data_IF_642346302917
#
_entry.id   IF_642346302917
#
_cell.length_a   1.000
_cell.length_b   1.000
_cell.length_c   1.000
_cell.angle_alpha   90.00
_cell.angle_beta   90.00
_cell.angle_gamma   90.00
#
_symmetry.space_group_name_H-M   'P 1'
#
loop_
_entity.id
_entity.type
_entity.pdbx_description
1 polymer ?
2 non-polymer ?
3 non-polymer ?
4 non-polymer ?
5 water ?
#
# COMPACT_ATOMS: atom_id res chain seq x y z
N UNK A 36 -29.20 -2.16 -4.06
CA UNK A 36 -28.82 -3.31 -4.96
C UNK A 36 -28.11 -4.45 -4.20
N UNK A 37 -28.30 -5.69 -4.67
CA UNK A 37 -27.65 -6.91 -4.11
C UNK A 37 -27.06 -7.72 -5.27
N UNK A 38 -26.20 -7.06 -6.05
CA UNK A 38 -25.66 -7.64 -7.28
C UNK A 38 -24.32 -8.39 -7.12
N UNK A 39 -23.67 -8.24 -5.96
CA UNK A 39 -22.32 -8.77 -5.76
C UNK A 39 -21.25 -8.09 -6.61
N UNK A 40 -21.44 -6.79 -6.90
CA UNK A 40 -20.49 -5.99 -7.65
C UNK A 40 -20.05 -4.70 -6.93
N UNK A 41 -20.71 -4.35 -5.83
CA UNK A 41 -20.44 -3.10 -5.12
C UNK A 41 -19.06 -3.07 -4.48
N UNK A 42 -18.56 -1.86 -4.31
CA UNK A 42 -17.31 -1.66 -3.62
C UNK A 42 -17.38 -2.07 -2.16
N UNK A 43 -16.26 -2.60 -1.65
CA UNK A 43 -16.14 -2.89 -0.23
C UNK A 43 -15.23 -1.86 0.44
N UNK A 44 -15.81 -1.19 1.45
CA UNK A 44 -15.12 -0.10 2.12
C UNK A 44 -14.33 -0.53 3.36
N UNK A 45 -14.12 -1.84 3.49
CA UNK A 45 -13.20 -2.42 4.48
C UNK A 45 -12.06 -3.16 3.77
N UNK A 46 -11.89 -2.85 2.48
CA UNK A 46 -10.82 -3.42 1.66
C UNK A 46 -9.95 -2.28 1.17
N UNK A 47 -8.68 -2.33 1.56
CA UNK A 47 -7.70 -1.25 1.35
C UNK A 47 -6.63 -1.72 0.42
N UNK A 48 -6.41 -1.01 -0.69
CA UNK A 48 -5.43 -1.43 -1.65
C UNK A 48 -4.30 -0.41 -1.71
N UNK A 49 -3.08 -0.87 -1.41
CA UNK A 49 -1.94 0.05 -1.32
C UNK A 49 -1.52 0.57 -2.69
N UNK A 50 -1.53 1.90 -2.80
CA UNK A 50 -1.38 2.60 -4.07
C UNK A 50 -0.19 3.54 -4.03
N UNK A 51 0.56 3.56 -5.12
CA UNK A 51 1.80 4.32 -5.21
C UNK A 51 1.65 5.35 -6.34
N UNK A 52 1.91 6.62 -6.02
CA UNK A 52 1.72 7.76 -6.89
C UNK A 52 3.05 8.37 -7.32
N UNK A 53 4.11 7.56 -7.35
CA UNK A 53 5.47 8.06 -7.55
C UNK A 53 6.00 7.88 -8.98
N UNK A 54 5.13 7.46 -9.91
CA UNK A 54 5.54 7.23 -11.29
C UNK A 54 5.42 8.51 -12.11
N UNK A 55 6.30 8.69 -13.09
CA UNK A 55 6.18 9.83 -14.01
C UNK A 55 6.13 9.41 -15.46
N UNK A 56 5.61 10.31 -16.31
CA UNK A 56 5.69 10.12 -17.77
C UNK A 56 6.16 11.40 -18.44
N UNK A 57 6.69 11.25 -19.64
CA UNK A 57 7.10 12.40 -20.39
C UNK A 57 5.87 13.30 -20.58
N UNK A 58 4.72 12.68 -20.85
CA UNK A 58 3.53 13.45 -21.22
C UNK A 58 3.17 14.46 -20.15
N UNK A 59 3.18 14.03 -18.89
CA UNK A 59 2.77 14.88 -17.78
C UNK A 59 3.95 15.49 -17.00
N UNK A 60 4.94 14.67 -16.66
CA UNK A 60 6.04 15.11 -15.77
C UNK A 60 7.31 15.48 -16.51
N UNK A 61 7.38 15.15 -17.78
CA UNK A 61 8.58 15.40 -18.57
C UNK A 61 9.72 14.46 -18.20
N UNK A 62 9.42 13.42 -17.44
CA UNK A 62 10.40 12.43 -17.02
C UNK A 62 9.74 11.14 -16.55
N UNK A 63 10.50 10.05 -16.65
CA UNK A 63 10.06 8.71 -16.23
C UNK A 63 10.50 8.28 -14.79
N UNK A 64 10.03 9.08 -13.84
CA UNK A 64 10.30 8.86 -12.43
C UNK A 64 9.82 7.46 -12.00
N UNK A 65 10.67 6.78 -11.22
CA UNK A 65 10.42 5.44 -10.69
C UNK A 65 10.51 4.35 -11.72
N UNK A 66 10.05 4.57 -12.95
CA UNK A 66 10.36 3.59 -14.00
C UNK A 66 11.87 3.47 -14.14
N UNK A 67 12.56 4.61 -13.99
CA UNK A 67 13.99 4.66 -13.72
C UNK A 67 14.23 4.55 -12.24
N UNK A 68 15.20 3.72 -11.83
CA UNK A 68 15.42 3.50 -10.40
C UNK A 68 16.82 2.98 -10.18
N UNK A 69 17.43 3.44 -9.10
CA UNK A 69 18.73 2.89 -8.72
C UNK A 69 18.62 1.41 -8.36
N UNK A 70 19.66 0.66 -8.70
CA UNK A 70 19.79 -0.71 -8.29
C UNK A 70 20.47 -0.69 -6.93
N UNK A 71 19.87 -1.39 -5.97
CA UNK A 71 20.39 -1.43 -4.60
C UNK A 71 21.65 -2.30 -4.52
N UNK A 72 22.68 -1.84 -3.83
CA UNK A 72 23.83 -2.73 -3.55
C UNK A 72 23.39 -3.86 -2.63
N UNK A 73 24.12 -4.95 -2.72
CA UNK A 73 23.89 -6.09 -1.84
C UNK A 73 24.40 -5.72 -0.43
N UNK A 74 23.49 -5.68 0.56
CA UNK A 74 23.93 -5.35 1.94
C UNK A 74 24.93 -6.34 2.54
N UNK A 75 25.06 -7.52 1.96
CA UNK A 75 26.06 -8.48 2.39
C UNK A 75 27.23 -8.60 1.38
N UNK A 76 27.33 -7.65 0.42
CA UNK A 76 28.23 -7.97 -0.70
C UNK A 76 29.52 -7.12 -0.76
N UNK A 77 29.87 -6.47 0.33
CA UNK A 77 31.16 -5.80 0.42
C UNK A 77 31.21 -4.43 -0.22
N UNK A 78 32.36 -3.79 -0.11
CA UNK A 78 32.54 -2.42 -0.56
C UNK A 78 32.87 -2.33 -2.05
N UNK A 79 32.67 -1.14 -2.59
CA UNK A 79 33.01 -0.84 -3.96
C UNK A 79 32.06 -1.37 -5.01
N UNK A 80 30.84 -1.72 -4.63
CA UNK A 80 29.85 -2.10 -5.60
C UNK A 80 29.41 -0.85 -6.35
N UNK A 81 29.24 -0.99 -7.65
CA UNK A 81 28.71 0.09 -8.49
C UNK A 81 27.55 -0.57 -9.21
N UNK A 82 26.43 -0.76 -8.49
CA UNK A 82 25.30 -1.53 -9.02
C UNK A 82 24.61 -0.91 -10.22
N UNK A 83 24.73 0.39 -10.34
CA UNK A 83 24.15 1.08 -11.49
C UNK A 83 22.69 1.40 -11.29
N UNK A 84 22.05 1.70 -12.41
CA UNK A 84 20.66 2.16 -12.40
C UNK A 84 19.90 1.57 -13.56
N UNK A 85 18.62 1.37 -13.34
CA UNK A 85 17.69 0.98 -14.40
C UNK A 85 17.23 2.31 -15.03
N UNK A 86 17.38 2.46 -16.36
CA UNK A 86 17.21 3.79 -16.94
C UNK A 86 15.78 4.25 -17.18
N UNK A 87 14.80 3.33 -17.08
CA UNK A 87 13.41 3.69 -17.30
C UNK A 87 13.10 4.01 -18.73
N UNK A 88 13.82 3.39 -19.66
CA UNK A 88 13.49 3.45 -21.07
C UNK A 88 12.32 2.53 -21.33
N UNK A 89 11.78 2.59 -22.53
CA UNK A 89 10.69 1.66 -22.86
C UNK A 89 11.15 0.21 -22.66
N UNK A 90 12.39 -0.07 -23.04
CA UNK A 90 12.91 -1.42 -22.99
C UNK A 90 13.29 -1.90 -21.59
N UNK A 91 13.67 -0.97 -20.71
CA UNK A 91 14.27 -1.30 -19.43
C UNK A 91 13.68 -0.46 -18.30
N UNK A 92 12.71 -1.02 -17.62
CA UNK A 92 12.02 -0.38 -16.50
C UNK A 92 12.30 -1.11 -15.21
N UNK A 93 12.06 -0.44 -14.09
CA UNK A 93 12.38 -0.95 -12.77
C UNK A 93 11.27 -1.85 -12.23
N UNK A 94 11.02 -2.93 -12.96
CA UNK A 94 10.06 -3.95 -12.56
C UNK A 94 10.45 -5.23 -13.27
N UNK A 95 10.11 -6.36 -12.66
CA UNK A 95 10.20 -7.64 -13.36
C UNK A 95 8.99 -7.90 -14.26
N UNK A 96 7.92 -7.11 -14.11
CA UNK A 96 6.72 -7.16 -14.95
C UNK A 96 6.60 -5.86 -15.75
N UNK A 97 5.60 -5.78 -16.63
CA UNK A 97 5.48 -4.63 -17.49
C UNK A 97 4.00 -4.16 -17.49
N UNK A 98 3.76 -2.89 -17.16
CA UNK A 98 2.38 -2.41 -17.07
C UNK A 98 1.63 -2.42 -18.41
N UNK A 99 0.36 -2.84 -18.39
CA UNK A 99 -0.49 -2.67 -19.54
C UNK A 99 -0.58 -1.22 -19.98
N UNK A 100 -0.57 -0.30 -19.03
CA UNK A 100 -0.67 1.14 -19.31
C UNK A 100 0.65 1.78 -19.70
N UNK A 101 1.74 1.01 -19.77
CA UNK A 101 3.04 1.54 -20.11
C UNK A 101 3.66 2.37 -18.98
N UNK A 102 4.67 3.17 -19.35
CA UNK A 102 5.39 4.00 -18.40
C UNK A 102 4.55 5.24 -18.13
N UNK A 103 3.55 5.06 -17.27
CA UNK A 103 2.56 6.11 -17.04
C UNK A 103 3.04 7.13 -16.00
N UNK A 104 2.40 8.30 -16.07
CA UNK A 104 2.52 9.29 -15.00
C UNK A 104 1.38 9.16 -13.99
N UNK A 105 1.75 9.17 -12.70
CA UNK A 105 0.76 9.19 -11.63
C UNK A 105 -0.01 10.52 -11.58
N UNK A 106 0.45 11.54 -12.32
CA UNK A 106 -0.23 12.83 -12.42
C UNK A 106 -1.07 12.99 -13.67
N UNK A 107 -1.20 11.92 -14.49
CA UNK A 107 -1.96 11.99 -15.74
C UNK A 107 -3.42 11.71 -15.39
N UNK A 108 -4.31 12.72 -15.49
CA UNK A 108 -5.72 12.49 -15.14
C UNK A 108 -6.36 11.33 -15.92
N UNK A 109 -5.87 11.08 -17.15
CA UNK A 109 -6.46 10.01 -17.93
C UNK A 109 -6.01 8.61 -17.41
N UNK A 110 -4.80 8.52 -16.89
CA UNK A 110 -4.36 7.27 -16.20
C UNK A 110 -5.18 7.10 -14.93
N UNK A 111 -5.37 8.18 -14.17
CA UNK A 111 -6.08 8.06 -12.91
C UNK A 111 -7.52 7.57 -13.13
N UNK A 112 -8.17 8.06 -14.17
CA UNK A 112 -9.49 7.57 -14.53
C UNK A 112 -9.47 6.04 -14.69
N UNK A 113 -8.52 5.57 -15.48
CA UNK A 113 -8.35 4.12 -15.74
C UNK A 113 -8.09 3.35 -14.46
N UNK A 114 -7.23 3.88 -13.60
CA UNK A 114 -6.98 3.22 -12.32
C UNK A 114 -8.25 3.13 -11.51
N UNK A 115 -9.07 4.18 -11.47
CA UNK A 115 -10.31 4.11 -10.69
C UNK A 115 -11.26 3.08 -11.26
N UNK A 116 -11.32 2.95 -12.58
CA UNK A 116 -12.14 1.90 -13.17
C UNK A 116 -11.59 0.51 -12.79
N UNK A 117 -10.27 0.37 -12.65
CA UNK A 117 -9.68 -0.88 -12.19
C UNK A 117 -10.04 -1.17 -10.74
N UNK A 118 -10.05 -0.16 -9.88
CA UNK A 118 -10.53 -0.34 -8.50
C UNK A 118 -11.98 -0.80 -8.50
N UNK A 119 -12.83 -0.21 -9.34
CA UNK A 119 -14.21 -0.64 -9.44
C UNK A 119 -14.29 -2.11 -9.85
N UNK A 120 -13.50 -2.53 -10.83
CA UNK A 120 -13.48 -3.94 -11.24
C UNK A 120 -13.05 -4.86 -10.09
N UNK A 121 -12.08 -4.43 -9.29
CA UNK A 121 -11.56 -5.23 -8.20
C UNK A 121 -12.46 -5.19 -6.97
N UNK A 122 -13.41 -4.24 -6.93
CA UNK A 122 -14.29 -4.03 -5.78
C UNK A 122 -13.59 -3.48 -4.54
N UNK A 123 -12.40 -2.91 -4.73
CA UNK A 123 -11.61 -2.39 -3.62
C UNK A 123 -12.05 -0.95 -3.38
N UNK A 124 -12.77 -0.71 -2.27
CA UNK A 124 -13.32 0.62 -2.06
C UNK A 124 -12.39 1.67 -1.51
N UNK A 125 -11.23 1.27 -0.97
CA UNK A 125 -10.30 2.24 -0.38
C UNK A 125 -8.93 2.15 -1.02
N UNK A 126 -8.47 3.30 -1.50
CA UNK A 126 -7.15 3.49 -2.06
C UNK A 126 -6.27 4.02 -0.91
N UNK A 127 -5.27 3.23 -0.52
CA UNK A 127 -4.39 3.58 0.60
C UNK A 127 -3.12 4.18 0.01
N UNK A 128 -3.10 5.51 -0.05
CA UNK A 128 -2.10 6.28 -0.80
C UNK A 128 -0.80 6.47 -0.06
N UNK A 129 0.29 6.00 -0.66
CA UNK A 129 1.62 6.27 -0.14
C UNK A 129 1.81 7.76 0.05
N UNK A 130 2.42 8.16 1.17
CA UNK A 130 2.56 9.59 1.47
C UNK A 130 3.91 9.84 2.08
N UNK A 131 4.72 10.59 1.33
CA UNK A 131 6.13 10.79 1.62
C UNK A 131 6.50 12.19 2.11
N UNK A 132 5.49 13.03 2.33
CA UNK A 132 5.74 14.37 2.87
C UNK A 132 6.77 15.13 2.01
N UNK A 133 6.53 15.15 0.70
CA UNK A 133 7.49 15.81 -0.19
C UNK A 133 7.42 17.32 -0.08
N UNK A 134 6.29 17.88 0.37
CA UNK A 134 6.12 19.33 0.58
C UNK A 134 6.48 20.07 -0.70
N UNK A 135 5.90 19.61 -1.79
CA UNK A 135 6.05 20.33 -3.04
C UNK A 135 4.77 20.33 -3.83
N UNK A 136 4.67 21.33 -4.66
CA UNK A 136 3.53 21.57 -5.53
C UNK A 136 3.04 20.32 -6.26
N UNK A 137 4.00 19.55 -6.76
CA UNK A 137 3.63 18.43 -7.59
C UNK A 137 2.92 17.36 -6.78
N UNK A 138 3.36 17.13 -5.53
CA UNK A 138 2.64 16.20 -4.62
C UNK A 138 1.23 16.69 -4.36
N UNK A 139 1.11 17.96 -4.05
CA UNK A 139 -0.20 18.52 -3.71
C UNK A 139 -1.16 18.40 -4.89
N UNK A 140 -0.67 18.66 -6.09
CA UNK A 140 -1.51 18.56 -7.27
C UNK A 140 -1.97 17.11 -7.47
N UNK A 141 -1.03 16.19 -7.33
CA UNK A 141 -1.33 14.79 -7.60
C UNK A 141 -2.36 14.25 -6.59
N UNK A 142 -2.21 14.59 -5.30
CA UNK A 142 -3.16 14.11 -4.32
C UNK A 142 -4.56 14.63 -4.66
N UNK A 143 -4.67 15.91 -5.04
CA UNK A 143 -5.98 16.42 -5.43
C UNK A 143 -6.56 15.70 -6.64
N UNK A 144 -5.73 15.42 -7.63
CA UNK A 144 -6.21 14.68 -8.80
C UNK A 144 -6.71 13.29 -8.44
N UNK A 145 -5.97 12.61 -7.56
CA UNK A 145 -6.38 11.26 -7.14
C UNK A 145 -7.71 11.29 -6.38
N UNK A 146 -7.86 12.23 -5.45
CA UNK A 146 -9.12 12.37 -4.76
C UNK A 146 -10.29 12.65 -5.72
N UNK A 147 -10.08 13.57 -6.66
CA UNK A 147 -11.11 13.90 -7.63
C UNK A 147 -11.50 12.69 -8.46
N UNK A 148 -10.50 11.96 -8.95
CA UNK A 148 -10.80 10.80 -9.79
C UNK A 148 -11.49 9.72 -9.00
N UNK A 149 -11.01 9.48 -7.79
CA UNK A 149 -11.65 8.49 -6.90
C UNK A 149 -13.13 8.80 -6.67
N UNK A 150 -13.44 10.06 -6.44
CA UNK A 150 -14.81 10.39 -6.10
C UNK A 150 -15.78 10.12 -7.23
N UNK A 151 -15.32 10.25 -8.47
CA UNK A 151 -16.21 9.99 -9.61
C UNK A 151 -16.73 8.54 -9.61
N UNK A 152 -16.01 7.64 -8.96
CA UNK A 152 -16.33 6.21 -8.91
C UNK A 152 -16.68 5.74 -7.53
N UNK A 153 -16.87 6.67 -6.58
CA UNK A 153 -17.23 6.38 -5.19
C UNK A 153 -16.13 5.61 -4.45
N UNK A 154 -14.90 5.74 -4.94
CA UNK A 154 -13.76 5.20 -4.20
C UNK A 154 -13.33 6.20 -3.15
N UNK A 155 -12.81 5.68 -2.04
CA UNK A 155 -12.33 6.49 -0.94
C UNK A 155 -10.82 6.42 -0.89
N UNK A 156 -10.24 7.42 -0.25
CA UNK A 156 -8.77 7.55 -0.13
C UNK A 156 -8.39 7.73 1.32
N UNK A 157 -7.44 6.92 1.77
CA UNK A 157 -6.80 7.13 3.07
C UNK A 157 -5.29 7.19 2.80
N UNK A 158 -4.54 7.59 3.82
CA UNK A 158 -3.10 7.79 3.66
C UNK A 158 -2.27 6.75 4.37
N UNK A 159 -1.21 6.34 3.70
CA UNK A 159 -0.22 5.38 4.19
C UNK A 159 1.04 6.19 4.47
N UNK A 160 1.25 6.49 5.76
CA UNK A 160 2.28 7.40 6.16
C UNK A 160 3.65 6.72 6.21
N UNK A 161 4.50 7.15 5.30
CA UNK A 161 5.78 6.54 5.05
C UNK A 161 6.84 7.08 6.01
N UNK A 162 8.01 6.43 6.05
CA UNK A 162 9.10 6.87 6.97
C UNK A 162 9.91 8.00 6.33
N UNK A 163 9.30 9.16 6.29
CA UNK A 163 9.91 10.35 5.75
C UNK A 163 11.00 10.87 6.70
N UNK A 164 11.91 11.73 6.19
CA UNK A 164 13.06 12.13 7.02
C UNK A 164 12.63 12.80 8.32
N UNK A 165 13.26 12.37 9.41
CA UNK A 165 13.02 12.94 10.74
C UNK A 165 11.59 12.76 11.22
N UNK A 166 10.86 11.78 10.66
CA UNK A 166 9.51 11.50 11.13
C UNK A 166 9.54 11.28 12.66
N UNK A 167 8.60 11.90 13.33
CA UNK A 167 8.48 11.78 14.78
C UNK A 167 7.04 12.10 15.15
N UNK A 168 6.63 11.90 16.40
CA UNK A 168 5.20 12.05 16.69
C UNK A 168 4.72 13.51 16.57
N UNK A 169 5.61 14.47 16.76
CA UNK A 169 5.20 15.88 16.67
C UNK A 169 4.93 16.25 15.20
N UNK A 170 5.87 16.00 14.30
CA UNK A 170 5.58 16.29 12.92
C UNK A 170 4.52 15.34 12.33
N UNK A 171 4.37 14.12 12.86
CA UNK A 171 3.23 13.30 12.45
C UNK A 171 1.92 13.96 12.81
N UNK A 172 1.83 14.48 14.04
CA UNK A 172 0.59 15.17 14.42
C UNK A 172 0.34 16.31 13.48
N UNK A 173 1.37 17.10 13.21
CA UNK A 173 1.23 18.27 12.34
C UNK A 173 0.76 17.87 10.94
N UNK A 174 1.31 16.76 10.46
CA UNK A 174 0.94 16.24 9.16
C UNK A 174 -0.47 15.63 9.11
N UNK A 175 -0.88 14.93 10.18
CA UNK A 175 -2.25 14.45 10.29
C UNK A 175 -3.22 15.65 10.29
N UNK A 176 -2.91 16.69 11.05
CA UNK A 176 -3.74 17.91 11.05
C UNK A 176 -3.78 18.50 9.64
N UNK A 177 -2.65 18.59 8.98
CA UNK A 177 -2.61 19.16 7.64
C UNK A 177 -3.45 18.33 6.66
N UNK A 178 -3.29 17.01 6.68
CA UNK A 178 -4.04 16.19 5.76
C UNK A 178 -5.54 16.24 6.02
N UNK A 179 -5.96 16.19 7.29
CA UNK A 179 -7.37 16.28 7.61
C UNK A 179 -7.91 17.68 7.26
N UNK A 180 -7.14 18.73 7.53
CA UNK A 180 -7.58 20.07 7.17
C UNK A 180 -7.72 20.25 5.66
N UNK A 181 -6.72 19.79 4.91
CA UNK A 181 -6.72 20.00 3.45
C UNK A 181 -7.74 19.11 2.76
N UNK A 182 -7.85 17.85 3.20
CA UNK A 182 -8.58 16.85 2.44
C UNK A 182 -9.76 16.23 3.15
N UNK A 183 -9.94 16.51 4.45
CA UNK A 183 -10.98 15.88 5.23
C UNK A 183 -12.38 16.13 4.78
N UNK A 184 -12.61 17.27 4.14
CA UNK A 184 -13.94 17.59 3.59
C UNK A 184 -14.10 17.19 2.12
N UNK A 185 -13.06 16.63 1.51
CA UNK A 185 -13.21 16.10 0.18
C UNK A 185 -14.14 14.90 0.24
N UNK A 186 -15.11 14.79 -0.69
CA UNK A 186 -16.06 13.67 -0.61
C UNK A 186 -15.45 12.28 -0.72
N UNK A 187 -14.24 12.17 -1.29
CA UNK A 187 -13.56 10.87 -1.38
C UNK A 187 -12.71 10.56 -0.14
N UNK A 188 -12.57 11.47 0.81
CA UNK A 188 -11.72 11.21 1.99
C UNK A 188 -12.37 10.10 2.83
N UNK A 189 -11.62 9.04 3.12
CA UNK A 189 -12.16 7.90 3.86
C UNK A 189 -12.42 8.18 5.32
N UNK A 190 -13.55 7.69 5.83
CA UNK A 190 -13.78 7.56 7.27
C UNK A 190 -14.41 6.21 7.56
N UNK A 191 -14.06 5.67 8.72
CA UNK A 191 -14.63 4.44 9.26
C UNK A 191 -15.29 4.84 10.57
N UNK A 192 -16.59 4.62 10.66
CA UNK A 192 -17.41 5.01 11.81
C UNK A 192 -17.07 6.42 12.31
N UNK A 193 -16.92 7.32 11.35
CA UNK A 193 -16.69 8.72 11.61
C UNK A 193 -15.25 9.15 11.77
N UNK A 194 -14.31 8.21 11.71
CA UNK A 194 -12.89 8.55 11.94
C UNK A 194 -12.07 8.33 10.69
N UNK A 195 -11.18 9.26 10.35
CA UNK A 195 -10.15 8.93 9.37
C UNK A 195 -9.36 7.71 9.79
N UNK A 196 -8.66 7.09 8.84
CA UNK A 196 -7.76 5.96 9.11
C UNK A 196 -6.43 6.20 8.44
N UNK A 197 -5.35 5.96 9.19
CA UNK A 197 -4.01 6.00 8.62
C UNK A 197 -3.29 4.69 8.89
N UNK A 198 -2.57 4.24 7.88
CA UNK A 198 -1.59 3.15 8.04
C UNK A 198 -0.24 3.80 8.29
N UNK A 199 0.55 3.27 9.24
CA UNK A 199 1.87 3.84 9.54
C UNK A 199 2.94 2.79 9.25
N UNK A 200 3.66 3.00 8.14
CA UNK A 200 4.70 2.04 7.75
C UNK A 200 5.90 2.20 8.67
N UNK A 201 6.50 1.06 9.04
CA UNK A 201 7.69 1.01 9.90
C UNK A 201 7.44 1.82 11.20
N UNK A 202 6.24 1.65 11.75
CA UNK A 202 5.90 2.29 13.01
C UNK A 202 6.81 1.89 14.18
N UNK A 203 7.50 0.74 14.07
CA UNK A 203 8.54 0.34 15.05
C UNK A 203 9.76 1.24 15.09
N UNK A 204 9.95 2.06 14.07
CA UNK A 204 11.06 3.00 14.12
C UNK A 204 10.80 4.09 15.18
N UNK A 205 9.60 4.08 15.83
CA UNK A 205 9.29 5.10 16.83
C UNK A 205 8.92 4.36 18.12
N UNK A 206 9.55 4.76 19.23
CA UNK A 206 9.33 4.12 20.50
C UNK A 206 7.90 4.24 20.98
N UNK A 207 7.39 3.20 21.67
CA UNK A 207 6.06 3.30 22.23
C UNK A 207 5.87 4.50 23.16
N UNK A 208 6.91 4.89 23.89
CA UNK A 208 6.76 6.07 24.79
C UNK A 208 6.49 7.35 24.00
N UNK A 209 7.03 7.46 22.79
CA UNK A 209 6.69 8.59 21.90
C UNK A 209 5.28 8.43 21.35
N UNK A 210 4.94 7.26 20.82
CA UNK A 210 3.58 7.03 20.32
C UNK A 210 2.51 7.35 21.37
N UNK A 211 2.75 7.00 22.63
CA UNK A 211 1.79 7.22 23.69
C UNK A 211 1.40 8.70 23.78
N UNK A 212 2.36 9.58 23.51
CA UNK A 212 2.10 11.01 23.60
C UNK A 212 1.07 11.49 22.58
N UNK A 213 1.03 10.80 21.46
CA UNK A 213 0.10 11.10 20.37
C UNK A 213 -1.20 10.33 20.47
N UNK A 214 -1.12 9.08 20.93
CA UNK A 214 -2.20 8.12 20.75
C UNK A 214 -2.90 7.68 22.02
N UNK A 215 -2.33 7.90 23.19
CA UNK A 215 -3.10 7.70 24.41
C UNK A 215 -4.05 8.88 24.60
N UNK A 216 -5.25 8.65 25.16
CA UNK A 216 -6.13 9.79 25.45
C UNK A 216 -5.48 10.82 26.39
N UNK A 217 -4.55 10.38 27.22
CA UNK A 217 -3.81 11.25 28.14
C UNK A 217 -2.54 11.83 27.60
N UNK A 218 -2.17 11.48 26.37
CA UNK A 218 -0.89 11.87 25.85
C UNK A 218 -0.72 13.37 25.72
N UNK A 219 0.52 13.81 25.88
CA UNK A 219 0.93 15.19 25.84
C UNK A 219 0.44 15.96 24.62
N UNK A 220 0.41 15.27 23.48
CA UNK A 220 -0.02 15.84 22.21
C UNK A 220 -1.11 14.99 21.59
N UNK A 221 -2.02 14.52 22.42
CA UNK A 221 -2.98 13.54 21.94
C UNK A 221 -3.83 14.07 20.78
N UNK A 222 -4.19 13.14 19.90
CA UNK A 222 -5.27 13.37 18.93
C UNK A 222 -6.61 12.88 19.42
N UNK A 223 -6.62 12.11 20.50
CA UNK A 223 -7.91 11.53 20.96
C UNK A 223 -8.82 12.64 21.44
N UNK A 224 -10.10 12.52 21.09
CA UNK A 224 -11.13 13.49 21.46
C UNK A 224 -10.90 14.88 20.85
N UNK A 225 -10.12 14.96 19.79
CA UNK A 225 -9.92 16.17 19.05
C UNK A 225 -10.54 16.01 17.66
N UNK A 226 -10.53 17.13 16.94
CA UNK A 226 -10.96 17.15 15.54
C UNK A 226 -10.10 16.27 14.66
N UNK A 227 -8.93 15.87 15.14
CA UNK A 227 -7.94 15.18 14.34
C UNK A 227 -7.75 13.75 14.77
N UNK A 228 -8.70 13.24 15.56
CA UNK A 228 -8.68 11.84 15.98
C UNK A 228 -8.74 10.98 14.68
N UNK A 229 -8.13 9.79 14.75
CA UNK A 229 -8.07 8.87 13.63
C UNK A 229 -7.80 7.47 14.13
N UNK A 230 -8.19 6.48 13.33
CA UNK A 230 -7.76 5.10 13.56
C UNK A 230 -6.33 4.97 13.04
N UNK A 231 -5.41 4.63 13.93
CA UNK A 231 -3.99 4.56 13.61
C UNK A 231 -3.62 3.09 13.59
N UNK A 232 -3.20 2.62 12.42
CA UNK A 232 -2.92 1.21 12.17
C UNK A 232 -1.41 1.04 11.97
N UNK A 233 -0.77 0.42 12.97
CA UNK A 233 0.67 0.24 12.93
C UNK A 233 1.10 -1.04 12.26
N UNK A 234 2.37 -1.11 11.89
CA UNK A 234 2.91 -2.25 11.18
C UNK A 234 3.40 -3.30 12.16
N UNK A 235 2.66 -4.41 12.27
CA UNK A 235 3.11 -5.58 13.06
C UNK A 235 4.13 -6.34 12.26
N UNK A 236 5.37 -6.37 12.74
CA UNK A 236 6.46 -7.09 12.08
C UNK A 236 6.77 -8.46 12.70
N UNK A 237 7.37 -8.43 13.87
CA UNK A 237 8.02 -9.60 14.44
C UNK A 237 7.15 -10.39 15.41
N UNK A 238 7.76 -11.05 16.41
CA UNK A 238 7.03 -12.04 17.19
C UNK A 238 6.06 -11.36 18.18
N UNK A 239 5.04 -12.11 18.65
CA UNK A 239 4.11 -11.60 19.64
C UNK A 239 4.77 -11.07 20.90
N UNK A 240 5.86 -11.68 21.34
CA UNK A 240 6.48 -11.25 22.56
C UNK A 240 6.95 -9.79 22.49
N UNK A 241 7.33 -9.36 21.28
CA UNK A 241 7.72 -7.98 21.01
C UNK A 241 6.51 -7.13 20.60
N UNK A 242 5.69 -7.64 19.69
CA UNK A 242 4.67 -6.79 19.06
C UNK A 242 3.48 -6.54 19.97
N UNK A 243 3.07 -7.52 20.79
CA UNK A 243 1.89 -7.31 21.65
C UNK A 243 2.11 -6.11 22.58
N UNK A 244 3.21 -6.09 23.36
CA UNK A 244 3.37 -4.91 24.22
C UNK A 244 3.61 -3.63 23.44
N UNK A 245 4.27 -3.72 22.29
CA UNK A 245 4.46 -2.53 21.45
C UNK A 245 3.12 -1.90 21.10
N UNK A 246 2.22 -2.69 20.55
CA UNK A 246 0.96 -2.16 20.08
C UNK A 246 0.13 -1.61 21.24
N UNK A 247 0.13 -2.31 22.37
CA UNK A 247 -0.63 -1.83 23.54
C UNK A 247 -0.02 -0.56 24.08
N UNK A 248 1.30 -0.55 24.28
CA UNK A 248 1.98 0.58 24.89
C UNK A 248 2.02 1.82 24.03
N UNK A 249 1.93 1.60 22.71
CA UNK A 249 1.87 2.69 21.72
C UNK A 249 0.49 3.23 21.49
N UNK A 250 -0.54 2.51 21.96
CA UNK A 250 -1.92 2.94 21.82
C UNK A 250 -2.41 2.99 20.36
N UNK A 251 -1.85 2.12 19.53
CA UNK A 251 -2.41 1.97 18.17
C UNK A 251 -3.81 1.40 18.26
N UNK A 252 -4.63 1.81 17.31
CA UNK A 252 -5.99 1.27 17.20
C UNK A 252 -6.03 -0.07 16.52
N UNK A 253 -4.97 -0.43 15.80
CA UNK A 253 -4.94 -1.68 15.08
C UNK A 253 -3.59 -1.89 14.45
N UNK A 254 -3.49 -2.92 13.60
CA UNK A 254 -2.25 -3.26 13.00
C UNK A 254 -2.50 -3.95 11.68
N UNK A 255 -1.50 -3.80 10.79
CA UNK A 255 -1.43 -4.44 9.49
C UNK A 255 -0.07 -5.08 9.33
N UNK A 256 0.11 -5.85 8.24
CA UNK A 256 1.32 -6.65 8.08
C UNK A 256 2.16 -6.31 6.88
N UNK A 257 1.54 -5.66 5.89
CA UNK A 257 2.11 -5.18 4.60
C UNK A 257 2.68 -6.23 3.68
N UNK A 258 3.70 -6.99 4.09
CA UNK A 258 4.53 -7.69 3.14
C UNK A 258 3.71 -8.70 2.36
N UNK A 259 3.88 -8.69 1.03
CA UNK A 259 3.20 -9.63 0.16
C UNK A 259 3.83 -11.01 0.17
N UNK A 260 5.09 -11.11 0.61
CA UNK A 260 5.85 -12.37 0.58
C UNK A 260 5.60 -13.13 1.86
N UNK A 261 4.92 -14.27 1.76
CA UNK A 261 4.63 -15.09 2.94
C UNK A 261 5.94 -15.47 3.64
N UNK A 262 5.95 -15.34 4.96
CA UNK A 262 7.08 -15.79 5.74
C UNK A 262 8.18 -14.76 5.83
N UNK A 263 8.05 -13.60 5.19
CA UNK A 263 9.07 -12.57 5.27
C UNK A 263 9.26 -12.10 6.72
N UNK A 264 8.14 -11.93 7.42
CA UNK A 264 8.11 -11.61 8.83
C UNK A 264 7.13 -12.58 9.50
N UNK A 265 7.15 -12.60 10.83
CA UNK A 265 6.12 -13.30 11.59
C UNK A 265 4.72 -12.82 11.14
N UNK A 266 4.58 -11.51 11.03
CA UNK A 266 3.31 -10.91 10.71
C UNK A 266 2.79 -11.27 9.34
N UNK A 267 3.70 -11.48 8.40
CA UNK A 267 3.33 -11.85 7.04
C UNK A 267 3.39 -13.37 6.82
N UNK A 268 3.29 -14.14 7.90
CA UNK A 268 3.14 -15.59 7.83
C UNK A 268 1.69 -15.94 8.12
N UNK A 269 0.90 -16.29 7.08
CA UNK A 269 -0.55 -16.36 7.30
C UNK A 269 -1.04 -17.39 8.30
N UNK A 270 -0.27 -18.44 8.56
CA UNK A 270 -0.67 -19.38 9.63
C UNK A 270 -0.70 -18.71 11.03
N UNK A 271 -0.12 -17.52 11.20
CA UNK A 271 -0.25 -16.77 12.44
C UNK A 271 -1.48 -15.91 12.55
N UNK A 272 -2.24 -15.79 11.45
CA UNK A 272 -3.31 -14.80 11.43
C UNK A 272 -4.49 -15.12 12.36
N UNK A 273 -4.85 -16.39 12.50
CA UNK A 273 -5.92 -16.74 13.47
C UNK A 273 -5.55 -16.26 14.87
N UNK A 274 -4.33 -16.56 15.32
CA UNK A 274 -3.85 -16.15 16.63
C UNK A 274 -3.74 -14.63 16.79
N UNK A 275 -3.29 -13.97 15.71
CA UNK A 275 -3.18 -12.52 15.75
C UNK A 275 -4.55 -11.87 15.85
N UNK A 276 -5.53 -12.41 15.14
CA UNK A 276 -6.90 -11.91 15.23
C UNK A 276 -7.50 -12.13 16.63
N UNK A 277 -7.27 -13.31 17.20
CA UNK A 277 -7.72 -13.59 18.57
C UNK A 277 -7.20 -12.57 19.55
N UNK A 278 -5.90 -12.29 19.47
CA UNK A 278 -5.30 -11.27 20.34
C UNK A 278 -5.91 -9.90 20.06
N UNK A 279 -6.08 -9.56 18.79
CA UNK A 279 -6.67 -8.28 18.45
C UNK A 279 -8.06 -8.11 19.10
N UNK A 280 -8.88 -9.14 18.94
CA UNK A 280 -10.24 -9.09 19.48
C UNK A 280 -10.21 -8.94 21.01
N UNK A 281 -9.34 -9.70 21.67
CA UNK A 281 -9.22 -9.65 23.13
C UNK A 281 -8.77 -8.29 23.65
N UNK A 282 -8.07 -7.53 22.80
CA UNK A 282 -7.47 -6.25 23.19
C UNK A 282 -8.06 -5.04 22.50
N UNK A 283 -9.20 -5.21 21.83
CA UNK A 283 -9.93 -4.09 21.23
C UNK A 283 -9.17 -3.46 20.08
N UNK A 284 -8.36 -4.23 19.35
CA UNK A 284 -7.59 -3.74 18.22
C UNK A 284 -8.16 -4.25 16.90
N UNK A 285 -7.96 -3.46 15.84
CA UNK A 285 -8.37 -3.81 14.49
C UNK A 285 -7.20 -4.44 13.72
N UNK A 286 -7.32 -5.69 13.35
CA UNK A 286 -6.31 -6.37 12.57
C UNK A 286 -6.70 -6.31 11.11
N UNK A 287 -5.79 -5.79 10.28
CA UNK A 287 -6.01 -5.64 8.86
C UNK A 287 -4.86 -6.37 8.14
N UNK A 288 -4.95 -7.70 8.06
CA UNK A 288 -3.87 -8.43 7.40
C UNK A 288 -3.69 -8.00 5.97
N UNK A 289 -2.46 -8.07 5.48
CA UNK A 289 -2.14 -7.69 4.11
C UNK A 289 -1.91 -8.95 3.26
N UNK A 290 -2.60 -8.99 2.11
CA UNK A 290 -2.51 -10.11 1.19
C UNK A 290 -1.98 -9.58 -0.14
N UNK A 291 -1.21 -10.43 -0.82
CA UNK A 291 -0.73 -10.05 -2.13
C UNK A 291 -0.63 -11.21 -3.07
N UNK A 292 -0.43 -10.92 -4.37
CA UNK A 292 -0.49 -11.95 -5.39
C UNK A 292 0.83 -12.68 -5.67
N UNK A 293 1.92 -12.14 -5.12
CA UNK A 293 3.27 -12.63 -5.36
C UNK A 293 4.26 -11.56 -4.93
N UNK A 294 5.54 -11.87 -5.14
CA UNK A 294 6.60 -10.90 -4.83
C UNK A 294 7.79 -11.20 -5.70
N UNK A 295 8.37 -10.16 -6.32
CA UNK A 295 9.70 -10.31 -6.94
C UNK A 295 10.25 -8.93 -7.20
N UNK A 296 11.46 -8.67 -6.71
CA UNK A 296 12.04 -7.33 -6.81
C UNK A 296 13.46 -7.37 -7.36
N UNK A 297 13.81 -8.44 -8.07
CA UNK A 297 15.20 -8.65 -8.44
C UNK A 297 15.75 -7.73 -9.54
N UNK A 298 14.92 -6.97 -10.27
CA UNK A 298 15.49 -5.93 -11.13
C UNK A 298 16.17 -4.86 -10.29
N UNK A 299 15.53 -4.42 -9.21
CA UNK A 299 16.10 -3.39 -8.36
C UNK A 299 16.92 -3.92 -7.21
N UNK A 300 16.74 -5.19 -6.83
CA UNK A 300 17.50 -5.83 -5.74
C UNK A 300 17.93 -7.23 -6.21
N UNK A 301 18.96 -7.29 -7.06
CA UNK A 301 19.30 -8.59 -7.68
C UNK A 301 19.67 -9.70 -6.70
N UNK A 302 20.12 -9.27 -5.53
CA UNK A 302 20.55 -10.14 -4.43
C UNK A 302 19.42 -10.65 -3.55
N UNK A 303 18.19 -10.21 -3.84
CA UNK A 303 17.06 -10.48 -2.94
C UNK A 303 16.15 -11.61 -3.43
N UNK A 304 16.71 -12.56 -4.16
CA UNK A 304 15.90 -13.61 -4.71
C UNK A 304 15.22 -14.51 -3.71
N UNK A 305 15.72 -14.62 -2.48
CA UNK A 305 15.09 -15.47 -1.49
C UNK A 305 13.66 -15.03 -1.14
N UNK A 306 13.33 -13.76 -1.41
CA UNK A 306 12.01 -13.22 -1.10
C UNK A 306 11.03 -13.49 -2.25
N UNK A 307 11.49 -13.98 -3.40
CA UNK A 307 10.57 -14.26 -4.51
C UNK A 307 9.47 -15.21 -4.04
N UNK A 308 8.24 -14.85 -4.38
CA UNK A 308 7.10 -15.75 -4.24
C UNK A 308 6.40 -15.80 -5.59
N UNK A 309 6.32 -17.00 -6.17
CA UNK A 309 5.78 -17.20 -7.51
C UNK A 309 4.25 -17.10 -7.50
N UNK A 310 3.71 -16.51 -8.56
CA UNK A 310 2.25 -16.30 -8.61
C UNK A 310 1.42 -17.56 -8.89
N UNK A 311 2.03 -18.50 -9.59
CA UNK A 311 1.39 -19.78 -9.98
C UNK A 311 -0.04 -19.58 -10.48
N UNK A 312 -0.18 -18.73 -11.48
CA UNK A 312 -1.48 -18.51 -12.16
C UNK A 312 -2.60 -18.14 -11.22
N UNK A 313 -2.24 -17.49 -10.13
CA UNK A 313 -3.22 -17.04 -9.15
C UNK A 313 -3.34 -17.85 -7.89
N UNK A 314 -2.71 -19.02 -7.85
CA UNK A 314 -2.90 -19.89 -6.72
C UNK A 314 -2.27 -19.32 -5.45
N UNK A 315 -1.17 -18.59 -5.59
CA UNK A 315 -0.57 -17.93 -4.41
C UNK A 315 -1.56 -16.90 -3.82
N UNK A 316 -2.10 -16.05 -4.68
CA UNK A 316 -3.05 -15.03 -4.23
C UNK A 316 -4.23 -15.65 -3.53
N UNK A 317 -4.77 -16.67 -4.18
CA UNK A 317 -5.94 -17.36 -3.60
C UNK A 317 -5.64 -17.91 -2.19
N UNK A 318 -4.49 -18.54 -2.05
CA UNK A 318 -4.15 -19.10 -0.76
C UNK A 318 -4.04 -18.03 0.30
N UNK A 319 -3.41 -16.90 -0.02
CA UNK A 319 -3.20 -15.85 0.99
C UNK A 319 -4.53 -15.16 1.35
N UNK A 320 -5.33 -14.87 0.34
CA UNK A 320 -6.62 -14.20 0.57
C UNK A 320 -7.53 -15.12 1.39
N UNK A 321 -7.54 -16.42 1.06
CA UNK A 321 -8.35 -17.34 1.83
C UNK A 321 -7.93 -17.35 3.33
N UNK A 322 -6.63 -17.31 3.62
CA UNK A 322 -6.16 -17.29 5.01
C UNK A 322 -6.64 -16.04 5.73
N UNK A 323 -6.62 -14.90 5.04
CA UNK A 323 -7.11 -13.68 5.68
C UNK A 323 -8.59 -13.80 6.05
N UNK A 324 -9.38 -14.31 5.11
CA UNK A 324 -10.82 -14.42 5.35
C UNK A 324 -11.10 -15.44 6.46
N UNK A 325 -10.39 -16.56 6.42
CA UNK A 325 -10.57 -17.60 7.45
C UNK A 325 -10.20 -17.12 8.84
N UNK A 326 -9.28 -16.15 8.94
CA UNK A 326 -8.92 -15.61 10.23
C UNK A 326 -10.06 -14.81 10.88
N UNK A 327 -11.07 -14.43 10.10
CA UNK A 327 -12.25 -13.78 10.69
C UNK A 327 -12.08 -12.32 10.94
N UNK A 328 -11.25 -11.66 10.15
CA UNK A 328 -10.95 -10.24 10.33
C UNK A 328 -12.08 -9.39 9.73
N UNK A 329 -12.07 -8.13 10.16
CA UNK A 329 -13.07 -7.12 9.77
C UNK A 329 -12.67 -6.27 8.57
N UNK A 330 -11.40 -6.36 8.17
CA UNK A 330 -10.85 -5.52 7.14
C UNK A 330 -9.64 -6.25 6.62
N UNK A 331 -9.37 -6.04 5.32
CA UNK A 331 -8.23 -6.65 4.63
C UNK A 331 -7.52 -5.57 3.81
N UNK A 332 -6.19 -5.66 3.77
CA UNK A 332 -5.42 -4.76 2.93
C UNK A 332 -4.71 -5.60 1.87
N UNK A 333 -4.51 -4.97 0.70
CA UNK A 333 -3.93 -5.63 -0.48
C UNK A 333 -2.63 -4.93 -0.86
N UNK A 334 -1.55 -5.74 -0.83
CA UNK A 334 -0.21 -5.32 -1.23
C UNK A 334 0.04 -5.97 -2.56
N UNK A 335 -0.19 -5.31 -3.70
CA UNK A 335 -0.45 -3.85 -3.83
C UNK A 335 -1.25 -3.62 -5.08
N UNK A 336 -1.76 -2.39 -5.24
CA UNK A 336 -2.28 -2.04 -6.56
C UNK A 336 -1.15 -2.02 -7.58
N UNK A 337 -0.08 -1.29 -7.26
CA UNK A 337 0.90 -0.89 -8.27
C UNK A 337 2.28 -0.64 -7.70
N UNK A 338 2.74 -1.53 -6.79
CA UNK A 338 4.16 -1.50 -6.39
C UNK A 338 4.89 -2.40 -7.42
N UNK A 339 5.17 -1.82 -8.58
CA UNK A 339 5.75 -2.56 -9.68
C UNK A 339 7.19 -2.98 -9.40
N UNK A 340 7.92 -2.23 -8.57
CA UNK A 340 9.29 -2.60 -8.29
C UNK A 340 9.38 -3.91 -7.54
N UNK A 341 8.34 -4.21 -6.75
CA UNK A 341 8.35 -5.37 -5.87
C UNK A 341 7.46 -6.50 -6.39
N UNK A 342 6.87 -6.31 -7.57
CA UNK A 342 6.15 -7.40 -8.20
C UNK A 342 4.98 -7.88 -7.41
N UNK A 343 4.38 -6.99 -6.61
CA UNK A 343 3.23 -7.32 -5.82
C UNK A 343 1.92 -6.78 -6.44
N UNK A 344 2.02 -6.15 -7.61
CA UNK A 344 0.88 -5.41 -8.15
C UNK A 344 -0.24 -6.32 -8.64
N UNK A 345 -1.48 -5.86 -8.44
CA UNK A 345 -2.63 -6.47 -9.11
C UNK A 345 -3.01 -5.70 -10.38
N UNK A 346 -2.43 -4.52 -10.58
CA UNK A 346 -2.68 -3.74 -11.78
C UNK A 346 -2.33 -4.58 -13.01
N UNK A 347 -3.12 -4.47 -14.11
CA UNK A 347 -2.80 -5.27 -15.31
C UNK A 347 -1.41 -5.09 -15.84
N UNK A 348 -0.81 -6.24 -16.17
CA UNK A 348 0.51 -6.40 -16.77
C UNK A 348 0.36 -7.15 -18.07
N UNK A 349 1.26 -6.90 -19.02
CA UNK A 349 1.23 -7.55 -20.32
C UNK A 349 2.55 -8.25 -20.61
N UNK A 350 2.48 -9.27 -21.48
CA UNK A 350 3.74 -9.86 -21.93
C UNK A 350 4.59 -8.85 -22.68
N UNK A 351 5.90 -8.87 -22.44
CA UNK A 351 6.79 -7.98 -23.17
C UNK A 351 8.18 -8.55 -23.10
N UNK A 352 8.83 -8.60 -24.26
CA UNK A 352 10.22 -8.93 -24.38
C UNK A 352 10.88 -7.83 -25.19
N UNK A 353 11.84 -7.17 -24.57
CA UNK A 353 12.58 -6.10 -25.25
C UNK A 353 13.98 -6.61 -25.47
N UNK A 354 14.77 -5.81 -26.15
CA UNK A 354 16.19 -6.13 -26.36
C UNK A 354 16.98 -6.16 -25.05
N UNK A 355 16.44 -5.53 -24.00
CA UNK A 355 17.14 -5.42 -22.73
C UNK A 355 16.69 -6.39 -21.63
N UNK A 356 15.46 -6.88 -21.70
CA UNK A 356 14.92 -7.74 -20.64
C UNK A 356 13.71 -8.50 -21.13
N UNK A 357 13.57 -9.73 -20.63
CA UNK A 357 12.38 -10.52 -20.89
C UNK A 357 11.54 -10.43 -19.62
N UNK A 358 10.41 -9.73 -19.67
CA UNK A 358 9.60 -9.49 -18.50
C UNK A 358 8.80 -10.74 -18.14
N UNK A 359 8.49 -10.88 -16.86
CA UNK A 359 7.46 -11.80 -16.44
C UNK A 359 6.10 -11.24 -16.81
N UNK A 360 5.06 -12.09 -16.77
CA UNK A 360 3.72 -11.68 -17.12
C UNK A 360 2.74 -12.59 -16.40
N UNK A 361 1.44 -12.39 -16.65
CA UNK A 361 0.43 -13.15 -15.92
C UNK A 361 0.18 -14.57 -16.44
N UNK A 362 1.02 -14.95 -17.38
CA UNK A 362 1.20 -16.32 -17.83
C UNK A 362 -0.09 -16.84 -18.49
N UNK A 363 -0.71 -17.82 -17.87
CA UNK A 363 -1.95 -18.38 -18.41
C UNK A 363 -3.19 -17.55 -18.14
N UNK A 364 -3.01 -16.49 -17.36
CA UNK A 364 -4.10 -15.58 -17.07
C UNK A 364 -4.03 -14.33 -17.93
N UNK A 365 -5.20 -13.72 -18.14
CA UNK A 365 -5.31 -12.44 -18.86
C UNK A 365 -4.80 -11.25 -18.01
N UNK A 366 -4.47 -10.14 -18.66
CA UNK A 366 -3.91 -8.99 -17.91
C UNK A 366 -4.76 -8.52 -16.73
N UNK A 367 -6.09 -8.58 -16.83
CA UNK A 367 -6.96 -8.13 -15.73
C UNK A 367 -7.35 -9.21 -14.74
N UNK A 368 -6.69 -10.37 -14.81
CA UNK A 368 -7.08 -11.48 -13.94
C UNK A 368 -6.98 -11.14 -12.47
N UNK A 369 -5.94 -10.42 -12.06
CA UNK A 369 -5.82 -10.13 -10.65
C UNK A 369 -6.85 -9.12 -10.17
N UNK A 370 -7.33 -8.24 -11.05
CA UNK A 370 -8.47 -7.40 -10.70
C UNK A 370 -9.73 -8.23 -10.50
N UNK A 371 -10.05 -9.08 -11.47
CA UNK A 371 -11.30 -9.84 -11.31
C UNK A 371 -11.19 -10.89 -10.21
N UNK A 372 -9.99 -11.41 -9.95
CA UNK A 372 -9.86 -12.36 -8.85
C UNK A 372 -9.97 -11.66 -7.51
N UNK A 373 -9.49 -10.40 -7.43
CA UNK A 373 -9.73 -9.60 -6.24
C UNK A 373 -11.23 -9.44 -5.97
N UNK A 374 -11.99 -9.17 -7.03
CA UNK A 374 -13.43 -9.03 -6.86
C UNK A 374 -14.07 -10.30 -6.32
N UNK A 375 -13.59 -11.45 -6.78
CA UNK A 375 -14.05 -12.73 -6.28
C UNK A 375 -13.81 -12.83 -4.79
N UNK A 376 -12.60 -12.50 -4.35
CA UNK A 376 -12.25 -12.58 -2.93
C UNK A 376 -12.97 -11.55 -2.09
N UNK A 377 -13.19 -10.35 -2.60
CA UNK A 377 -13.99 -9.36 -1.89
C UNK A 377 -15.38 -9.93 -1.63
N UNK A 378 -15.94 -10.60 -2.63
CA UNK A 378 -17.24 -11.26 -2.42
C UNK A 378 -17.21 -12.30 -1.30
N UNK A 379 -16.18 -13.16 -1.31
CA UNK A 379 -16.06 -14.15 -0.23
C UNK A 379 -15.84 -13.48 1.12
N UNK A 380 -15.08 -12.39 1.15
CA UNK A 380 -14.89 -11.64 2.39
C UNK A 380 -16.24 -11.08 2.90
N UNK A 381 -17.03 -10.51 1.99
CA UNK A 381 -18.30 -9.92 2.41
C UNK A 381 -19.25 -10.97 2.91
N UNK A 382 -19.18 -12.14 2.28
CA UNK A 382 -20.02 -13.24 2.66
C UNK A 382 -19.77 -13.64 4.12
N UNK A 383 -18.49 -13.48 4.54
CA UNK A 383 -17.96 -13.74 5.89
C UNK A 383 -18.24 -12.68 6.96
N UNK A 384 -18.62 -11.47 6.53
CA UNK A 384 -18.71 -10.28 7.44
C UNK A 384 -20.07 -10.28 8.09
#
# INVERSE_FOLDING_TARGET
>A
MGSSHHHHHHSSGLVPRGSHMDDNNPSNSENNGGNNNLGTELDYDTFCFYYDWYGSEAIDGQYRHWAHAIAPDPNGGSGQNPGTIPGTQESIASNFYPQLGRYSSSDPNILTKHMDMFVMARTGVLALTWWNEQDETEAKRIGLILDAADKKKIKVCFHLEPYPSRNVQNLRENIVKLITRYGNHPAFYRKDGKPLFFIYDSYLIEPSEWEKLLSPGGSITIRNTAYDALMIGLWTSSPTVQRPFILNAHFDGFYTYFAATGFTYGSTPTNWVSMQKWAKENGKIFIPSVGPGYIDTRIRPWNGSVIRTRTDGQYYDAMYRKAIEAGVSAISITSFNQWHEGSQIEPAVPYTSSEFTYLDYENREPDYYLTRTAYWVGKFRESKQ
#
